data_IF_794184616091
#
_entry.id   IF_794184616091
#
_cell.length_a   1.000
_cell.length_b   1.000
_cell.length_c   1.000
_cell.angle_alpha   90.00
_cell.angle_beta   90.00
_cell.angle_gamma   90.00
#
_symmetry.space_group_name_H-M   'P 1'
#
loop_
_entity.id
_entity.type
_entity.pdbx_description
1 polymer ?
#
# COMPACT_ATOMS: atom_id res chain seq x y z
N UNK A 1 -28.18 4.30 27.38
CA UNK A 1 -26.71 3.06 27.49
C UNK A 1 -25.73 3.57 26.47
N UNK A 2 -24.50 3.39 26.44
CA UNK A 2 -23.77 3.72 25.94
C UNK A 2 -22.82 2.11 24.93
N UNK A 3 -22.23 2.29 23.64
CA UNK A 3 -21.94 0.94 22.88
C UNK A 3 -20.88 1.72 22.22
N UNK A 4 -19.82 1.24 21.95
CA UNK A 4 -18.12 1.16 21.33
C UNK A 4 -18.69 0.46 19.97
N UNK A 5 -18.47 1.21 19.04
CA UNK A 5 -18.10 0.53 17.47
C UNK A 5 -16.54 0.22 17.27
N UNK A 6 -16.36 -1.21 17.29
CA UNK A 6 -14.87 -1.42 17.25
C UNK A 6 -14.54 -1.71 15.91
N UNK A 7 -14.04 -1.33 14.95
CA UNK A 7 -13.65 -1.70 13.88
C UNK A 7 -12.03 -2.80 14.43
N UNK A 8 -12.04 -3.87 13.98
CA UNK A 8 -10.48 -4.55 14.51
C UNK A 8 -10.31 -5.25 12.62
N UNK A 9 -9.13 -5.93 12.61
CA UNK A 9 -8.73 -7.03 11.64
C UNK A 9 -10.01 -8.25 11.64
N UNK A 10 -10.55 -8.76 12.32
CA UNK A 10 -11.21 -9.89 11.90
C UNK A 10 -12.73 -9.39 11.83
N UNK A 11 -12.83 -7.93 11.63
CA UNK A 11 -14.32 -7.87 11.21
C UNK A 11 -14.98 -6.38 12.58
N UNK A 12 -15.89 -6.32 12.43
CA UNK A 12 -16.75 -5.34 13.15
C UNK A 12 -17.26 -5.56 14.45
N UNK A 13 -16.75 -5.46 15.83
CA UNK A 13 -17.54 -5.57 16.98
C UNK A 13 -18.20 -3.87 17.56
N UNK A 14 -18.91 -4.70 18.35
CA UNK A 14 -20.69 -3.63 18.84
C UNK A 14 -20.39 -4.14 20.59
N UNK A 15 -20.17 -3.27 20.86
CA UNK A 15 -19.50 -3.51 22.90
C UNK A 15 -19.92 -2.64 23.78
N UNK A 16 -21.16 -3.35 24.60
CA UNK A 16 -21.60 -1.97 25.57
C UNK A 16 -20.16 -1.49 26.47
N UNK A 17 -20.38 -0.79 27.23
CA UNK A 17 -19.94 0.31 28.02
C UNK A 17 -19.21 -0.57 29.49
N UNK A 18 -20.56 -2.19 29.54
CA UNK A 18 -20.21 -3.11 30.52
C UNK A 18 -19.04 -4.00 29.52
N UNK A 19 -18.52 -4.16 28.73
CA UNK A 19 -17.60 -5.26 28.23
C UNK A 19 -18.11 -6.04 27.69
N UNK A 20 -19.71 -6.31 27.34
CA UNK A 20 -20.12 -7.60 26.64
C UNK A 20 -20.69 -7.00 25.33
N UNK A 21 -19.87 -8.22 24.54
CA UNK A 21 -19.93 -7.99 23.19
C UNK A 21 -21.64 -8.31 22.48
N UNK A 22 -22.24 -7.54 21.79
CA UNK A 22 -23.98 -7.30 21.62
C UNK A 22 -24.10 -7.71 19.96
N UNK A 23 -22.69 -7.53 19.08
CA UNK A 23 -22.83 -8.46 18.18
C UNK A 23 -21.47 -8.37 17.36
N UNK A 24 -20.84 -9.10 16.26
CA UNK A 24 -20.05 -9.33 15.76
C UNK A 24 -20.21 -9.09 14.08
N UNK A 25 -20.02 -8.54 13.12
CA UNK A 25 -19.62 -8.70 11.91
C UNK A 25 -18.22 -8.74 11.20
N UNK A 26 -18.05 -10.52 10.97
CA UNK A 26 -17.22 -10.55 10.58
C UNK A 26 -16.21 -10.01 8.96
N UNK A 27 -15.44 -9.76 8.58
CA UNK A 27 -14.80 -9.36 7.54
C UNK A 27 -14.76 -10.74 6.70
N UNK A 28 -14.76 -10.34 5.22
CA UNK A 28 -14.25 -11.39 4.36
C UNK A 28 -12.94 -12.18 4.85
N UNK A 29 -12.59 -13.50 4.70
CA UNK A 29 -11.18 -13.86 5.32
C UNK A 29 -9.97 -13.50 4.34
N UNK A 30 -10.16 -12.65 3.12
CA UNK A 30 -9.50 -12.01 2.27
C UNK A 30 -8.24 -11.05 2.64
N UNK A 31 -7.02 -11.40 2.90
CA UNK A 31 -6.10 -10.59 3.34
C UNK A 31 -6.13 -9.24 2.72
N UNK A 32 -6.35 -8.94 1.63
CA UNK A 32 -6.18 -7.75 0.62
C UNK A 32 -7.52 -7.01 0.52
N UNK A 33 -9.07 -7.99 0.77
CA UNK A 33 -10.25 -6.65 0.79
C UNK A 33 -10.27 -6.35 2.50
N UNK A 34 -9.99 -7.21 3.84
CA UNK A 34 -9.52 -6.42 5.07
C UNK A 34 -8.81 -5.50 4.84
N UNK A 35 -7.42 -5.26 4.24
CA UNK A 35 -6.62 -4.26 3.84
C UNK A 35 -7.46 -3.01 3.51
N UNK A 36 -8.16 -3.24 2.34
CA UNK A 36 -8.85 -2.50 1.77
C UNK A 36 -9.75 -2.15 2.25
N UNK A 37 -11.13 -2.28 3.52
CA UNK A 37 -11.80 -2.36 4.54
C UNK A 37 -11.24 -1.13 5.26
N UNK A 38 -10.02 -1.86 5.95
CA UNK A 38 -9.55 -1.18 7.46
C UNK A 38 -8.82 0.38 6.69
N UNK A 39 -8.73 0.42 5.70
CA UNK A 39 -8.12 1.80 4.74
C UNK A 39 -9.75 1.97 4.53
N UNK A 40 -10.50 2.25 3.85
CA UNK A 40 -12.08 2.84 3.64
C UNK A 40 -12.32 2.90 5.53
N UNK A 41 -11.84 2.07 6.44
CA UNK A 41 -12.74 2.30 7.91
C UNK A 41 -12.08 3.79 8.51
N UNK A 42 -10.80 4.50 7.83
CA UNK A 42 -10.16 5.89 8.01
C UNK A 42 -10.85 6.64 7.86
N UNK A 43 -12.01 6.62 6.53
CA UNK A 43 -12.22 7.73 5.92
C UNK A 43 -13.96 7.63 5.98
N UNK A 44 -14.09 6.58 5.63
CA UNK A 44 -15.88 6.15 5.33
C UNK A 44 -16.20 5.33 6.86
N UNK A 45 -17.73 4.83 6.52
CA UNK A 45 -18.28 4.38 7.41
C UNK A 45 -18.36 2.70 6.65
N UNK A 46 -18.09 1.70 6.68
CA UNK A 46 -18.12 0.63 5.92
C UNK A 46 -19.68 -0.16 6.36
N UNK A 47 -20.16 -0.67 5.36
CA UNK A 47 -21.61 -1.60 5.31
C UNK A 47 -21.72 -2.60 6.86
N UNK A 48 -20.34 -3.13 7.03
CA UNK A 48 -20.57 -3.86 8.28
C UNK A 48 -20.64 -3.08 9.45
N UNK A 49 -20.49 -2.16 9.58
CA UNK A 49 -20.12 -0.91 10.77
C UNK A 49 -21.60 -0.10 10.76
N UNK A 50 -22.41 -0.01 9.27
CA UNK A 50 -24.22 0.19 9.44
C UNK A 50 -24.78 -0.76 9.94
N UNK A 51 -24.57 -2.01 9.90
CA UNK A 51 -25.41 -3.82 10.37
C UNK A 51 -25.42 -3.40 11.82
N UNK A 52 -23.71 -3.20 12.29
CA UNK A 52 -23.67 -3.53 13.68
C UNK A 52 -24.51 -1.90 14.36
N UNK A 53 -24.39 -0.88 13.33
CA UNK A 53 -25.24 0.41 14.15
C UNK A 53 -27.16 -0.17 14.01
N UNK A 54 -27.57 -0.70 13.30
CA UNK A 54 -28.65 -0.56 13.10
C UNK A 54 -29.09 -2.06 14.25
N UNK A 55 -28.24 -2.78 14.51
CA UNK A 55 -29.04 -4.00 15.89
C UNK A 55 -28.56 -3.09 17.28
N UNK A 56 -27.57 -1.75 17.28
CA UNK A 56 -27.37 -1.04 18.39
C UNK A 56 -28.50 -0.43 18.61
N UNK A 57 -28.58 0.51 17.44
CA UNK A 57 -30.19 1.22 17.84
C UNK A 57 -31.53 0.72 17.83
N UNK A 58 -31.67 -0.53 17.68
CA UNK A 58 -32.84 -1.49 17.99
C UNK A 58 -32.99 -1.80 19.07
N UNK A 59 -31.75 -1.70 19.91
CA UNK A 59 -31.82 -1.96 21.66
C UNK A 59 -31.59 -0.91 22.15
N UNK A 60 -31.73 0.45 21.52
CA UNK A 60 -31.65 2.20 22.28
C UNK A 60 -30.14 2.31 23.19
N UNK A 61 -29.04 2.18 22.04
CA UNK A 61 -27.87 2.60 22.58
C UNK A 61 -27.23 3.71 21.97
N UNK A 62 -26.10 4.91 23.14
CA UNK A 62 -25.92 5.71 22.18
C UNK A 62 -24.91 5.42 21.44
N UNK A 63 -24.37 5.07 19.90
CA UNK A 63 -23.65 4.70 19.68
C UNK A 63 -22.04 5.69 19.33
N UNK A 64 -20.67 5.45 20.35
CA UNK A 64 -19.60 5.86 20.05
C UNK A 64 -18.39 5.05 19.06
N UNK A 65 -17.96 5.93 18.14
CA UNK A 65 -16.83 5.51 17.26
C UNK A 65 -15.32 5.10 17.63
N UNK A 66 -15.01 3.76 18.12
CA UNK A 66 -13.71 4.02 18.35
C UNK A 66 -12.35 4.16 17.54
N UNK A 67 -12.61 4.84 16.21
CA UNK A 67 -12.09 5.14 15.19
C UNK A 67 -12.51 6.46 15.06
N UNK A 68 -11.87 7.66 15.03
CA UNK A 68 -12.05 8.83 14.56
C UNK A 68 -12.65 9.00 13.04
N UNK A 69 -13.51 9.39 13.06
CA UNK A 69 -14.05 9.11 11.32
C UNK A 69 -14.36 11.29 11.11
N UNK A 70 -14.11 11.98 9.79
CA UNK A 70 -14.47 12.90 9.59
C UNK A 70 -16.03 13.07 9.34
N UNK A 71 -16.62 11.45 9.12
CA UNK A 71 -18.05 11.26 8.93
C UNK A 71 -18.91 11.15 10.13
N UNK A 72 -18.53 10.87 11.57
CA UNK A 72 -18.84 10.89 12.90
C UNK A 72 -18.87 11.69 14.47
N UNK A 73 -19.88 12.56 14.44
CA UNK A 73 -19.52 13.65 15.33
C UNK A 73 -19.29 12.88 17.06
N UNK A 74 -19.70 11.67 17.04
CA UNK A 74 -19.53 10.90 18.52
C UNK A 74 -18.51 10.08 18.81
N UNK A 75 -17.01 10.45 18.71
CA UNK A 75 -15.24 9.52 19.04
C UNK A 75 -15.17 9.34 20.43
N UNK A 76 -14.92 8.16 20.75
CA UNK A 76 -14.14 8.29 22.23
C UNK A 76 -12.65 7.26 22.24
N UNK A 77 -12.08 7.67 21.98
CA UNK A 77 -10.57 6.90 21.52
C UNK A 77 -9.71 6.56 23.08
N UNK A 78 -9.48 5.22 23.29
CA UNK A 78 -8.73 4.62 24.10
C UNK A 78 -9.80 4.05 25.06
N UNK A 79 -11.02 3.74 24.83
CA UNK A 79 -12.28 3.18 25.99
C UNK A 79 -11.86 2.36 26.56
N UNK A 80 -12.36 1.85 27.53
CA UNK A 80 -12.37 0.51 28.37
C UNK A 80 -12.75 -0.30 27.73
N UNK A 81 -14.27 -0.69 26.53
CA UNK A 81 -14.51 -1.42 25.52
C UNK A 81 -13.27 -1.88 24.42
N UNK A 82 -12.45 -0.62 24.28
CA UNK A 82 -11.29 -0.80 23.17
C UNK A 82 -9.90 -1.28 23.80
N UNK A 83 -9.76 -1.23 25.14
CA UNK A 83 -8.55 -1.99 25.41
C UNK A 83 -9.10 -3.62 25.56
N UNK A 84 -10.09 -3.66 25.98
CA UNK A 84 -10.44 -4.96 26.11
C UNK A 84 -10.47 -6.22 25.15
N UNK A 85 -10.67 -5.41 23.98
CA UNK A 85 -10.55 -6.13 22.54
C UNK A 85 -9.42 -6.09 22.25
N UNK A 86 -8.70 -4.92 22.54
CA UNK A 86 -7.36 -5.06 21.76
C UNK A 86 -6.41 -6.43 23.12
N UNK A 87 -6.71 -6.87 23.82
CA UNK A 87 -6.15 -7.40 25.12
C UNK A 87 -7.20 -9.14 24.39
N UNK A 88 -8.45 -9.03 23.87
CA UNK A 88 -8.83 -10.44 23.57
C UNK A 88 -8.68 -10.83 22.59
N UNK A 89 -8.32 -9.60 21.40
CA UNK A 89 -8.37 -10.07 19.84
C UNK A 89 -8.55 -11.61 19.41
N UNK A 90 -7.07 -12.23 20.14
CA UNK A 90 -6.75 -13.67 20.02
C UNK A 90 -7.30 -14.78 20.26
N UNK A 91 -8.13 -14.42 21.57
CA UNK A 91 -9.60 -15.56 21.88
C UNK A 91 -10.62 -14.88 21.36
N UNK A 92 -10.88 -13.90 20.91
CA UNK A 92 -12.22 -12.99 20.26
C UNK A 92 -12.10 -14.22 18.75
N UNK A 93 -11.25 -14.21 18.37
CA UNK A 93 -10.98 -14.55 16.94
C UNK A 93 -11.13 -16.38 17.07
N UNK A 94 -10.79 -17.06 18.07
CA UNK A 94 -10.80 -18.47 18.19
C UNK A 94 -12.68 -18.99 18.58
N UNK A 95 -13.02 -17.94 19.49
CA UNK A 95 -14.61 -17.86 20.00
C UNK A 95 -15.53 -17.71 18.73
N UNK A 96 -15.25 -17.19 17.90
CA UNK A 96 -15.83 -16.57 16.91
C UNK A 96 -15.71 -17.76 15.26
N UNK A 97 -14.59 -18.67 15.77
CA UNK A 97 -14.49 -19.90 14.72
C UNK A 97 -13.76 -18.50 13.64
N UNK A 98 -13.02 -17.69 13.37
CA UNK A 98 -12.72 -16.66 12.07
C UNK A 98 -11.71 -17.77 11.67
N UNK A 99 -10.44 -17.84 12.90
CA UNK A 99 -9.33 -18.50 12.64
C UNK A 99 -9.27 -20.35 13.19
N UNK A 100 -8.60 -21.14 12.43
CA UNK A 100 -8.31 -22.36 13.59
C UNK A 100 -6.94 -22.78 14.39
N UNK A 101 -6.26 -21.07 14.69
CA UNK A 101 -5.07 -21.40 15.64
C UNK A 101 -4.44 -20.34 15.83
N UNK A 102 -3.80 -19.85 16.72
CA UNK A 102 -3.53 -18.87 17.02
C UNK A 102 -1.97 -18.47 16.04
N UNK A 103 -1.74 -19.61 15.41
CA UNK A 103 -0.21 -19.35 14.29
C UNK A 103 -1.08 -18.90 13.16
N UNK A 104 -2.00 -19.31 12.76
CA UNK A 104 -3.36 -18.49 11.53
C UNK A 104 -3.25 -17.26 11.92
N UNK A 105 -3.34 -16.65 12.81
CA UNK A 105 -4.48 -15.56 13.34
C UNK A 105 -2.82 -14.55 12.77
N UNK A 106 -1.91 -15.00 13.40
CA UNK A 106 -0.42 -14.21 13.48
C UNK A 106 -0.16 -14.26 11.72
N UNK A 107 -0.40 -15.13 11.40
CA UNK A 107 -0.23 -15.02 9.51
C UNK A 107 -0.90 -14.47 8.98
N UNK A 108 -2.37 -14.47 9.25
CA UNK A 108 -3.45 -13.26 8.71
C UNK A 108 -3.24 -12.11 8.60
N UNK A 109 -2.61 -11.83 10.02
CA UNK A 109 -2.09 -10.32 10.65
C UNK A 109 -1.03 -9.91 10.03
N UNK A 110 -0.41 -10.41 9.97
CA UNK A 110 1.07 -10.56 9.24
C UNK A 110 0.54 -9.70 7.22
N UNK A 111 -0.12 -10.53 6.88
CA UNK A 111 -0.47 -10.63 5.47
C UNK A 111 -1.18 -9.16 5.06
N UNK A 112 -1.96 -9.16 5.96
CA UNK A 112 -2.77 -7.81 6.41
C UNK A 112 -1.82 -6.82 6.27
N UNK A 113 -0.54 -6.45 7.05
CA UNK A 113 -0.20 -5.52 7.30
C UNK A 113 0.89 -5.51 6.56
N UNK A 114 1.30 -6.32 5.54
CA UNK A 114 2.18 -6.41 4.67
C UNK A 114 1.07 -5.79 3.51
N UNK A 115 0.05 -5.57 3.02
CA UNK A 115 -0.88 -4.86 2.15
C UNK A 115 -1.08 -3.73 2.16
N UNK A 116 -1.51 -3.41 3.68
CA UNK A 116 -1.24 -1.96 4.07
C UNK A 116 -0.27 -1.08 4.09
N UNK A 117 0.70 -1.94 4.20
CA UNK A 117 2.46 -1.15 4.16
C UNK A 117 2.49 -0.95 2.63
N UNK A 118 2.34 -1.92 1.19
CA UNK A 118 2.46 -1.78 0.00
C UNK A 118 1.45 -1.05 -0.47
N UNK A 119 0.46 -0.52 0.38
CA UNK A 119 0.03 0.37 -0.48
C UNK A 119 -0.25 2.05 0.24
N UNK A 120 0.23 1.90 1.77
CA UNK A 120 0.89 2.93 1.73
C UNK A 120 2.56 3.45 0.96
N UNK A 121 3.50 2.80 0.80
CA UNK A 121 4.39 3.11 0.11
C UNK A 121 4.28 3.19 -0.97
N UNK A 122 3.10 2.71 -1.81
CA UNK A 122 2.78 2.81 -3.05
C UNK A 122 2.09 4.63 -3.04
N UNK A 123 1.37 5.03 -2.41
CA UNK A 123 1.04 6.06 -1.94
C UNK A 123 1.99 7.38 -1.84
N UNK A 124 2.88 6.96 -0.97
CA UNK A 124 4.57 8.21 -0.83
C UNK A 124 5.10 8.15 -1.96
N UNK A 125 5.51 7.17 -3.16
CA UNK A 125 5.66 7.14 -4.44
C UNK A 125 5.07 8.07 -4.76
N UNK A 126 4.87 9.87 -4.87
CA UNK A 126 4.53 10.40 -5.54
C UNK A 126 4.73 10.27 -6.77
N UNK A 127 3.85 10.58 -8.13
CA UNK A 127 4.33 10.77 -9.51
C UNK A 127 5.24 11.14 -10.02
N UNK A 128 5.55 12.55 -9.19
CA UNK A 128 6.41 13.44 -9.72
C UNK A 128 7.45 13.08 -9.02
N UNK A 129 8.29 12.19 -8.16
CA UNK A 129 9.49 11.82 -7.82
C UNK A 129 9.75 10.70 -8.70
N UNK A 130 8.95 9.95 -9.48
CA UNK A 130 9.10 8.64 -11.03
C UNK A 130 9.21 9.45 -11.92
N UNK A 131 8.80 10.88 -12.30
CA UNK A 131 9.29 11.99 -13.38
C UNK A 131 10.52 12.23 -13.04
N UNK A 132 10.71 12.86 -12.25
CA UNK A 132 12.09 13.30 -11.72
C UNK A 132 13.26 12.26 -11.67
N UNK A 133 12.85 11.27 -11.41
CA UNK A 133 13.71 10.21 -11.55
C UNK A 133 14.17 9.65 -13.37
N UNK A 134 12.86 9.71 -13.91
CA UNK A 134 12.90 9.77 -15.10
C UNK A 134 13.77 10.45 -16.35
N UNK A 135 13.83 11.88 -15.72
CA UNK A 135 14.69 12.81 -16.40
C UNK A 135 16.01 12.06 -16.15
N UNK A 136 16.18 12.18 -14.98
CA UNK A 136 17.79 12.20 -14.53
C UNK A 136 18.32 10.94 -15.20
N UNK A 137 17.51 9.61 -15.54
CA UNK A 137 18.02 8.57 -16.40
C UNK A 137 17.74 9.08 -17.82
N UNK A 138 17.30 10.04 -18.35
CA UNK A 138 17.52 10.76 -19.70
C UNK A 138 19.14 11.39 -19.80
N UNK A 139 19.10 12.56 -18.92
CA UNK A 139 20.22 13.07 -18.70
C UNK A 139 21.51 11.84 -18.49
N UNK A 140 21.71 10.83 -17.56
CA UNK A 140 22.43 10.42 -17.32
C UNK A 140 22.76 9.52 -18.89
N UNK A 141 22.00 9.07 -19.61
CA UNK A 141 21.96 8.12 -21.07
C UNK A 141 23.04 9.13 -22.01
N UNK A 142 22.20 10.15 -21.54
CA UNK A 142 23.03 11.18 -23.19
C UNK A 142 24.40 11.50 -22.48
N UNK A 143 25.24 11.60 -21.15
CA UNK A 143 26.09 11.31 -20.99
C UNK A 143 27.35 10.14 -20.65
N UNK A 144 26.32 9.33 -21.08
CA UNK A 144 27.02 7.62 -21.50
C UNK A 144 27.15 7.41 -22.82
N UNK A 145 25.89 7.98 -23.41
CA UNK A 145 26.05 8.01 -25.32
C UNK A 145 27.12 8.95 -25.43
N UNK A 146 27.44 10.04 -24.99
CA UNK A 146 28.92 11.13 -24.97
C UNK A 146 29.78 10.16 -25.36
N UNK A 147 30.22 9.92 -23.93
CA UNK A 147 31.77 9.38 -23.78
C UNK A 147 32.01 7.78 -24.30
N UNK A 148 30.77 7.00 -24.44
CA UNK A 148 30.50 5.68 -25.36
C UNK A 148 31.33 6.34 -26.90
N UNK A 149 30.66 7.43 -27.42
CA UNK A 149 31.09 7.96 -28.92
C UNK A 149 32.56 8.33 -28.69
N UNK A 150 32.87 9.20 -27.91
CA UNK A 150 34.10 9.49 -27.93
C UNK A 150 35.13 8.34 -27.78
N UNK A 151 34.57 7.33 -27.25
CA UNK A 151 36.08 5.73 -27.14
C UNK A 151 35.88 5.33 -28.23
N UNK A 152 34.09 5.05 -28.61
CA UNK A 152 34.20 4.33 -30.18
C UNK A 152 35.10 5.07 -31.15
N UNK A 153 34.78 6.41 -31.28
CA UNK A 153 35.71 7.14 -32.10
C UNK A 153 37.53 7.34 -32.22
N UNK A 154 37.77 7.28 -30.75
CA UNK A 154 39.33 6.76 -30.55
C UNK A 154 39.32 5.67 -31.74
N UNK A 155 38.84 4.69 -30.99
CA UNK A 155 38.91 3.20 -31.46
C UNK A 155 39.13 3.04 -32.89
N UNK A 156 38.27 3.11 -33.12
CA UNK A 156 37.71 3.52 -35.10
C UNK A 156 38.56 4.09 -35.72
N UNK A 157 39.56 5.33 -35.26
CA UNK A 157 40.52 6.21 -35.97
C UNK A 157 41.62 5.44 -35.97
N UNK A 158 42.17 4.39 -35.19
CA UNK A 158 43.10 3.40 -35.70
C UNK A 158 42.94 3.07 -36.91
N UNK A 159 41.84 2.76 -37.39
CA UNK A 159 41.50 2.03 -38.47
C UNK A 159 41.31 2.55 -39.75
N UNK A 160 40.65 3.61 -39.51
CA UNK A 160 39.88 4.43 -40.19
C UNK A 160 39.87 6.28 -39.69
N UNK A 161 40.95 7.02 -39.79
CA UNK A 161 40.84 8.65 -39.05
C UNK A 161 40.08 8.98 -39.89
N UNK A 162 40.40 9.27 -41.33
CA UNK A 162 39.54 10.05 -41.52
C UNK A 162 37.95 10.59 -41.66
N UNK A 163 37.43 9.11 -41.42
CA UNK A 163 36.25 9.00 -41.24
C UNK A 163 35.61 10.29 -40.09
N UNK A 164 36.42 10.38 -38.79
CA UNK A 164 35.80 11.27 -37.54
C UNK A 164 36.13 12.44 -38.09
N UNK A 165 36.63 13.10 -39.22
CA UNK A 165 36.71 14.18 -39.87
C UNK A 165 35.59 14.84 -40.50
N UNK A 166 35.03 13.25 -41.22
CA UNK A 166 33.84 13.80 -42.32
C UNK A 166 32.25 13.66 -41.45
N UNK A 167 31.92 12.35 -40.43
CA UNK A 167 30.87 12.09 -39.81
C UNK A 167 31.33 13.09 -38.23
N UNK A 168 30.42 14.28 -38.36
CA UNK A 168 30.80 15.08 -37.02
C UNK A 168 29.41 14.13 -36.15
N UNK A 169 28.38 13.75 -36.92
CA UNK A 169 27.38 12.79 -35.81
C UNK A 169 27.02 12.04 -35.61
N UNK A 170 27.50 11.91 -34.28
CA UNK A 170 27.42 10.57 -33.09
C UNK A 170 26.83 9.21 -33.98
N UNK A 171 25.14 9.06 -33.91
CA UNK A 171 24.44 8.26 -34.45
C UNK A 171 24.52 7.71 -35.91
N UNK A 172 24.90 8.26 -36.37
CA UNK A 172 25.42 8.54 -38.02
C UNK A 172 27.35 7.81 -37.80
N UNK A 173 28.27 8.14 -37.11
CA UNK A 173 29.03 7.10 -36.92
C UNK A 173 29.19 5.76 -36.84
N UNK A 174 28.53 6.13 -35.13
CA UNK A 174 28.05 4.47 -34.72
C UNK A 174 27.26 3.51 -35.89
N UNK A 175 26.67 3.56 -36.95
CA UNK A 175 25.77 3.12 -37.57
C UNK A 175 26.47 2.84 -39.00
N UNK A 176 27.57 3.60 -39.10
CA UNK A 176 28.46 3.31 -40.38
C UNK A 176 29.52 2.13 -40.01
N UNK A 177 29.91 2.10 -38.16
CA UNK A 177 30.94 1.48 -37.84
C UNK A 177 30.17 -0.01 -37.58
N UNK A 178 28.75 0.02 -37.15
CA UNK A 178 28.04 -1.23 -37.15
C UNK A 178 28.24 -1.63 -38.56
N UNK A 179 27.19 -1.19 -39.52
CA UNK A 179 27.06 -1.91 -41.00
C UNK A 179 28.46 -1.94 -41.73
N UNK A 180 29.36 -1.65 -41.69
CA UNK A 180 30.38 -1.62 -42.99
C UNK A 180 31.59 -2.43 -42.22
N UNK A 181 31.63 -1.82 -40.71
CA UNK A 181 32.96 -2.65 -40.12
C UNK A 181 34.14 -2.11 -40.48
N UNK A 182 34.73 -3.13 -41.68
CA UNK A 182 35.78 -2.73 -42.36
C UNK A 182 35.59 -1.60 -43.76
N UNK A 183 36.60 -1.10 -43.51
CA UNK A 183 36.72 -0.19 -44.67
C UNK A 183 36.82 -0.56 -45.93
N UNK A 184 37.36 -1.69 -46.21
CA UNK A 184 36.81 -2.31 -47.43
C UNK A 184 35.62 -2.99 -47.91
#
# INVERSE_FOLDING_TARGET
>A
MRAFLITTPIGVFGIAEDKKIIHFEPFPKNPEEIAEKLKLAESEILDEEKKVQEELDKKGYEIYFSIKKPSVKNFELNSKAEQFVKENLRKLALDYNFVKDHIEFNQLLTKINIELTKTKIKKAIEKDHVAIQLIRIIEDIDKMINVLMERLREFYSLHFPEMDRIVQDHRKYAKIVEKYGLRE
#
